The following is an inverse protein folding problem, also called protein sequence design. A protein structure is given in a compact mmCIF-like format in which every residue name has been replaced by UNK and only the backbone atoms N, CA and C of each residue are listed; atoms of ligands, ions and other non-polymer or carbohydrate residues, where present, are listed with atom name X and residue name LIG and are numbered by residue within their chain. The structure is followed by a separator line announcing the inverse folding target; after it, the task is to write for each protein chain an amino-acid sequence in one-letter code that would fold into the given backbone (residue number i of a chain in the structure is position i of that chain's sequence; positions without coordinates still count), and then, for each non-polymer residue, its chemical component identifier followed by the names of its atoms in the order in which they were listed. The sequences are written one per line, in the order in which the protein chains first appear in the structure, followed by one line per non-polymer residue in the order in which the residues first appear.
data_IF_763639293203
#
_entry.id   IF_763639293203
#
_cell.length_a   1.000
_cell.length_b   1.000
_cell.length_c   1.000
_cell.angle_alpha   90.00
_cell.angle_beta   90.00
_cell.angle_gamma   90.00
#
_symmetry.space_group_name_H-M   'P 1'
#
loop_
_entity.id
_entity.type
_entity.pdbx_description
1 polymer ?
#
# COMPACT_ATOMS: atom_id res chain seq x y z
N UNK A 1 -23.97 3.58 -18.45
CA UNK A 1 -23.75 3.61 -16.92
C UNK A 1 -23.76 1.77 -16.62
N UNK A 2 -22.64 0.96 -16.31
CA UNK A 2 -22.48 -0.05 -15.38
C UNK A 2 -23.65 -0.02 -14.20
N UNK A 3 -24.33 -1.15 -14.68
CA UNK A 3 -25.01 -2.05 -13.20
C UNK A 3 -24.50 -2.63 -12.85
N UNK A 4 -24.00 -3.06 -11.14
CA UNK A 4 -23.54 -3.85 -10.46
C UNK A 4 -24.26 -4.36 -9.44
N UNK A 5 -24.47 -5.68 -9.10
CA UNK A 5 -25.82 -6.18 -7.88
C UNK A 5 -24.22 -6.17 -7.04
N UNK A 6 -24.82 -5.96 -5.30
CA UNK A 6 -23.87 -6.36 -4.49
C UNK A 6 -23.09 -7.04 -4.12
N UNK A 7 -23.60 -8.48 -4.94
CA UNK A 7 -22.36 -9.44 -5.02
C UNK A 7 -21.19 -9.49 -5.72
N UNK A 8 -21.60 -9.01 -6.84
CA UNK A 8 -20.25 -8.54 -8.07
C UNK A 8 -19.90 -7.45 -7.37
N UNK A 9 -20.01 -6.13 -6.45
CA UNK A 9 -19.16 -5.59 -6.20
C UNK A 9 -18.52 -5.81 -5.01
N UNK A 10 -18.87 -6.87 -4.10
CA UNK A 10 -18.33 -7.60 -3.21
C UNK A 10 -17.00 -7.94 -4.02
N UNK A 11 -17.39 -9.04 -4.90
CA UNK A 11 -16.42 -10.07 -5.40
C UNK A 11 -15.55 -9.19 -6.15
N UNK A 12 -15.19 -8.10 -7.12
CA UNK A 12 -14.80 -7.23 -7.61
C UNK A 12 -14.24 -6.54 -6.09
N UNK A 13 -14.13 -6.05 -4.87
CA UNK A 13 -13.81 -5.61 -3.96
C UNK A 13 -12.42 -6.52 -3.49
N UNK A 14 -12.93 -7.99 -3.35
CA UNK A 14 -12.20 -8.68 -2.22
C UNK A 14 -11.04 -9.36 -3.63
N UNK A 15 -11.68 -9.18 -5.24
CA UNK A 15 -10.29 -9.64 -5.91
C UNK A 15 -9.53 -8.53 -6.11
N UNK A 16 -9.69 -7.58 -6.18
CA UNK A 16 -8.88 -5.87 -6.05
C UNK A 16 -8.11 -5.88 -5.27
N UNK A 17 -8.52 -6.52 -3.91
CA UNK A 17 -7.41 -6.27 -2.79
C UNK A 17 -7.16 -7.56 -2.49
N UNK A 18 -6.73 -8.65 -3.97
CA UNK A 18 -6.13 -10.10 -3.47
C UNK A 18 -6.78 -10.75 -2.77
N UNK A 19 -8.22 -10.77 -1.77
CA UNK A 19 -8.27 -11.53 -0.63
C UNK A 19 -9.72 -12.82 -1.37
N UNK A 20 -9.54 -12.68 -2.67
CA UNK A 20 -10.42 -13.59 -3.53
C UNK A 20 -9.56 -15.05 -4.20
N UNK A 21 -10.32 -15.89 -3.85
CA UNK A 21 -9.53 -17.32 -4.38
C UNK A 21 -8.15 -17.53 -3.04
N UNK A 22 -7.21 -18.33 -4.51
CA UNK A 22 -6.06 -17.90 -4.62
C UNK A 22 -5.35 -16.85 -4.41
N UNK A 23 -4.04 -17.15 -3.74
CA UNK A 23 -3.15 -15.73 -3.60
C UNK A 23 -2.41 -15.43 -4.83
N UNK A 24 -2.53 -14.15 -5.61
CA UNK A 24 -2.47 -13.99 -6.54
C UNK A 24 -0.96 -13.33 -6.96
N UNK A 25 -0.57 -13.23 -6.35
CA UNK A 25 0.76 -12.09 -5.83
C UNK A 25 2.05 -13.18 -5.19
N UNK A 26 2.85 -13.17 -5.79
CA UNK A 26 4.15 -13.99 -5.18
C UNK A 26 5.37 -13.84 -5.15
N UNK A 27 6.15 -13.78 -3.44
CA UNK A 27 7.66 -13.16 -3.45
C UNK A 27 7.59 -11.56 -3.58
N UNK A 28 8.77 -11.36 -3.98
CA UNK A 28 9.12 -9.37 -3.75
C UNK A 28 8.45 -8.83 -5.22
N UNK A 29 8.36 -9.66 -6.17
CA UNK A 29 7.78 -8.83 -7.17
C UNK A 29 6.09 -8.96 -7.05
N UNK A 30 5.27 -9.97 -6.50
CA UNK A 30 4.36 -9.82 -6.25
C UNK A 30 3.59 -8.54 -5.46
N UNK A 31 5.08 -8.63 -4.38
CA UNK A 31 4.79 -7.49 -3.32
C UNK A 31 4.79 -6.10 -3.98
N UNK A 32 5.30 -6.17 -4.74
CA UNK A 32 5.46 -4.82 -6.00
C UNK A 32 4.26 -4.65 -6.22
N UNK A 33 3.93 -5.42 -7.18
CA UNK A 33 2.55 -5.50 -7.85
C UNK A 33 1.21 -5.01 -6.63
N UNK A 34 0.97 -5.85 -5.49
CA UNK A 34 -0.07 -5.72 -4.80
C UNK A 34 0.18 -4.31 -4.38
N UNK A 35 1.00 -4.01 -3.90
CA UNK A 35 0.88 -2.17 -3.71
C UNK A 35 1.07 -1.31 -4.69
N UNK A 36 1.49 -1.34 -5.77
CA UNK A 36 1.16 -0.26 -6.90
C UNK A 36 -0.75 -0.59 -7.12
N UNK A 37 -0.94 -2.28 -7.09
CA UNK A 37 -2.35 -2.37 -7.06
C UNK A 37 -3.21 -1.48 -5.95
N UNK A 38 -3.21 -1.24 -4.49
CA UNK A 38 -3.72 -0.91 -4.14
C UNK A 38 -3.44 0.76 -3.38
N UNK A 39 -2.25 1.21 -3.98
CA UNK A 39 -2.15 2.66 -4.10
C UNK A 39 -1.27 2.93 -2.94
N UNK A 40 -1.48 2.28 -1.75
CA UNK A 40 -0.93 2.56 -0.52
C UNK A 40 -1.36 1.44 0.42
N UNK A 41 -0.27 1.04 1.63
CA UNK A 41 -1.17 0.23 2.64
C UNK A 41 -0.42 0.94 4.39
N UNK A 42 -1.36 1.25 4.93
CA UNK A 42 -1.72 2.01 5.89
C UNK A 42 -0.30 0.81 7.05
N UNK A 43 0.62 1.78 7.37
CA UNK A 43 1.97 1.51 8.29
C UNK A 43 1.59 2.00 10.14
N UNK A 44 1.46 1.11 11.00
CA UNK A 44 1.17 1.20 12.33
C UNK A 44 2.43 0.40 12.95
N UNK A 45 3.40 0.76 13.42
CA UNK A 45 4.49 0.50 13.74
C UNK A 45 4.27 -0.18 15.16
N UNK A 46 2.79 -0.38 15.87
CA UNK A 46 2.84 -1.22 17.02
C UNK A 46 2.72 -3.04 16.47
N UNK A 47 3.87 -3.67 17.05
CA UNK A 47 4.05 -4.93 16.68
C UNK A 47 3.65 -6.10 18.20
N UNK A 48 2.71 -6.47 17.71
CA UNK A 48 2.08 -7.76 18.77
C UNK A 48 2.55 -8.47 18.17
N UNK A 49 1.89 -9.19 16.74
CA UNK A 49 2.15 -10.57 16.29
C UNK A 49 2.55 -10.07 14.60
N UNK A 50 3.22 -9.50 14.16
CA UNK A 50 3.28 -8.54 13.31
C UNK A 50 3.03 -7.30 12.90
N UNK A 51 3.53 -6.14 11.95
CA UNK A 51 2.97 -4.80 12.00
C UNK A 51 2.29 -5.07 10.58
N UNK A 52 1.09 -4.14 10.95
CA UNK A 52 0.05 -3.74 10.12
C UNK A 52 0.46 -4.12 8.68
N UNK A 53 1.91 -3.20 7.97
CA UNK A 53 1.73 -3.74 6.93
C UNK A 53 2.49 -5.25 6.48
N UNK A 54 3.29 -6.05 7.32
CA UNK A 54 3.37 -7.18 7.55
C UNK A 54 1.87 -8.15 7.09
N UNK A 55 1.41 -7.91 7.89
CA UNK A 55 0.15 -8.65 8.06
C UNK A 55 -0.80 -8.24 6.75
N UNK A 56 -0.91 -7.40 6.13
CA UNK A 56 -1.70 -7.40 4.80
C UNK A 56 -0.82 -8.00 4.35
N UNK A 57 0.55 -7.90 4.00
CA UNK A 57 1.29 -8.57 3.05
C UNK A 57 1.30 -10.00 2.66
N UNK A 58 1.46 -10.56 4.50
CA UNK A 58 1.14 -11.72 4.12
C UNK A 58 0.18 -12.46 3.87
N UNK A 59 -1.36 -11.87 3.69
CA UNK A 59 -2.29 -12.66 3.43
C UNK A 59 -2.46 -12.52 1.99
N UNK A 60 -1.68 -11.48 1.21
CA UNK A 60 -1.80 -11.32 0.03
C UNK A 60 -0.97 -12.55 -0.94
N UNK A 61 0.07 -12.38 -0.35
CA UNK A 61 1.48 -12.54 -1.23
C UNK A 61 1.96 -14.24 -0.78
N UNK A 62 1.81 -14.86 -1.81
CA UNK A 62 2.56 -15.57 -1.36
C UNK A 62 4.43 -16.02 -1.12
N UNK A 63 4.82 -16.50 -0.10
CA UNK A 63 6.09 -16.98 0.11
C UNK A 63 6.49 -15.56 0.76
N UNK A 64 5.77 -15.21 1.55
CA UNK A 64 6.06 -13.56 1.55
C UNK A 64 6.80 -13.66 2.90
N UNK A 65 8.01 -12.91 3.17
CA UNK A 65 9.12 -12.70 4.56
C UNK A 65 9.41 -11.20 4.64
N UNK A 66 9.43 -10.97 5.82
CA UNK A 66 9.49 -9.61 6.19
C UNK A 66 10.76 -8.92 5.26
N UNK A 67 11.88 -9.67 5.27
CA UNK A 67 13.09 -9.20 4.27
C UNK A 67 13.35 -8.71 3.09
N UNK A 68 12.05 -9.37 2.15
CA UNK A 68 11.10 -8.72 1.19
C UNK A 68 10.79 -7.42 1.38
N UNK A 69 10.27 -6.85 2.19
CA UNK A 69 9.68 -5.81 2.63
C UNK A 69 10.64 -4.60 2.93
N UNK A 70 11.36 -4.73 3.62
CA UNK A 70 12.54 -3.84 4.18
C UNK A 70 13.34 -4.02 3.07
N UNK A 71 13.76 -4.57 1.97
CA UNK A 71 14.82 -4.91 0.86
C UNK A 71 13.96 -3.82 -0.02
N UNK A 72 12.60 -3.63 -0.56
CA UNK A 72 12.05 -2.64 -1.17
C UNK A 72 11.57 -1.29 -0.61
N UNK A 73 11.68 -1.28 0.77
CA UNK A 73 11.75 0.28 1.28
C UNK A 73 13.05 0.89 1.43
N UNK A 74 14.18 0.01 1.69
CA UNK A 74 15.55 0.89 2.40
C UNK A 74 16.29 0.53 1.91
N UNK A 75 16.38 -0.68 0.55
CA UNK A 75 17.48 -1.03 -0.19
C UNK A 75 17.66 -0.95 -1.69
N UNK A 76 16.32 -1.28 -1.90
CA UNK A 76 16.36 -0.81 -3.08
C UNK A 76 15.10 0.65 -3.71
N UNK A 77 14.70 1.08 -2.66
CA UNK A 77 13.71 2.13 -2.48
C UNK A 77 12.46 2.16 -3.48
N UNK A 78 12.07 1.50 -3.82
CA UNK A 78 11.05 1.18 -4.42
C UNK A 78 9.79 2.02 -3.89
N UNK A 79 9.86 1.39 -2.54
CA UNK A 79 8.74 1.68 -1.58
C UNK A 79 9.06 2.64 -0.31
N UNK A 80 8.28 3.65 -0.15
CA UNK A 80 8.35 4.79 0.82
C UNK A 80 7.66 4.78 1.72
N UNK A 81 8.35 4.91 2.96
CA UNK A 81 7.02 5.42 3.96
C UNK A 81 6.77 6.71 4.44
N UNK A 82 5.44 7.42 4.15
CA UNK A 82 5.41 8.15 4.20
C UNK A 82 3.99 8.71 4.90
N UNK A 83 3.89 10.14 5.36
CA UNK A 83 2.87 10.50 5.93
C UNK A 83 1.12 10.81 4.83
N UNK A 84 0.34 10.14 4.59
CA UNK A 84 -0.57 10.37 3.61
C UNK A 84 -1.90 10.14 5.10
N UNK A 85 -2.50 11.61 5.43
CA UNK A 85 -3.35 12.00 6.59
C UNK A 85 -2.48 10.56 7.50
N UNK A 86 -2.24 9.49 7.61
CA UNK A 86 -1.52 8.73 8.47
C UNK A 86 -0.38 7.95 7.60
N UNK A 87 0.65 7.49 8.62
CA UNK A 87 2.02 6.61 7.96
C UNK A 87 1.72 5.68 7.20
N UNK A 88 2.12 5.45 5.78
CA UNK A 88 1.77 4.18 5.02
C UNK A 88 2.72 4.01 4.23
N UNK A 89 2.87 3.23 3.61
CA UNK A 89 3.90 2.54 3.03
C UNK A 89 3.38 2.59 1.22
N UNK A 90 4.22 3.38 0.34
CA UNK A 90 3.61 3.71 -1.38
C UNK A 90 4.78 3.53 -2.10
N UNK A 91 4.58 2.94 -3.55
CA UNK A 91 5.03 3.15 -3.79
C UNK A 91 5.93 4.76 -4.43
N UNK A 92 7.22 4.93 -4.97
CA UNK A 92 8.05 5.51 -4.86
C UNK A 92 7.64 6.76 -6.19
N UNK A 93 7.25 5.81 -7.02
CA UNK A 93 6.58 6.78 -8.14
C UNK A 93 5.47 7.32 -8.18
N UNK A 94 4.31 7.33 -6.98
CA UNK A 94 3.17 7.80 -6.62
C UNK A 94 3.71 9.10 -5.64
N UNK A 95 5.02 9.21 -5.44
CA UNK A 95 5.03 10.11 -4.19
C UNK A 95 4.79 11.74 -5.13
N UNK A 96 4.96 11.81 -6.33
CA UNK A 96 4.70 13.20 -6.80
C UNK A 96 3.19 13.72 -6.83
N UNK A 97 2.34 12.54 -6.60
CA UNK A 97 1.25 12.94 -6.75
C UNK A 97 0.54 12.76 -5.49
N UNK A 98 0.97 12.45 -4.05
CA UNK A 98 0.75 12.58 -2.80
C UNK A 98 1.24 14.09 -2.21
N UNK A 99 2.26 14.29 -2.20
CA UNK A 99 2.85 15.97 -1.99
C UNK A 99 2.55 16.79 -2.87
N UNK A 100 1.93 17.09 -4.08
CA UNK A 100 1.42 17.57 -4.41
C UNK A 100 -0.37 17.77 -3.77
N UNK A 101 -0.88 17.14 -3.61
CA UNK A 101 -1.97 17.09 -2.51
C UNK A 101 -1.66 17.82 -1.19
N UNK A 102 -0.65 17.32 -0.53
CA UNK A 102 -0.53 17.30 0.77
C UNK A 102 0.26 18.88 0.54
N UNK A 103 0.49 19.68 -0.53
CA UNK A 103 1.19 20.94 -0.82
C UNK A 103 0.27 21.40 -0.82
N UNK A 104 -0.85 21.62 -1.95
CA UNK A 104 -1.89 22.00 -1.55
C UNK A 104 -2.98 22.25 -0.29
N UNK A 105 -2.50 21.26 0.23
CA UNK A 105 -3.10 21.88 1.84
C UNK A 105 -2.71 22.01 3.31
N UNK A 106 -1.32 21.82 3.02
CA UNK A 106 -0.25 22.06 4.17
C UNK A 106 0.89 22.61 4.02
N UNK A 107 1.70 22.78 2.70
CA UNK A 107 2.76 23.47 2.95
C UNK A 107 2.73 24.86 2.47
N UNK A 108 1.83 25.38 1.82
CA UNK A 108 1.67 26.70 1.64
C UNK A 108 1.34 27.37 2.83
N UNK A 109 0.95 27.38 4.00
CA UNK A 109 0.81 28.08 5.12
C UNK A 109 1.76 28.37 6.04
N UNK A 110 2.90 27.55 5.57
CA UNK A 110 4.07 28.05 6.98
C UNK A 110 5.26 28.83 6.34
N UNK A 111 4.57 29.98 5.39
CA UNK A 111 6.03 30.91 5.15
C UNK A 111 5.31 32.10 4.98
N UNK A 112 4.87 33.12 6.43
CA UNK A 112 4.34 34.07 6.24
C UNK A 112 4.92 34.94 7.65
N UNK A 113 6.10 35.58 7.97
CA UNK A 113 6.35 36.16 8.77
C UNK A 113 6.26 36.19 10.44
#
# INVERSE_FOLDING_TARGET
MIRLTKEEARNFLLAKQGLLGHKQFSGKEGLMDFVRQAGSVQFDPVDVCGTSPELTLQARIEYFTKEMLDELLYQDRLLIDFFDKNLCILPIEDLTVFTSKICGNQLCRSNGA
#
